data_IF_646438553906
#
_entry.id   IF_646438553906
#
_cell.length_a   1.000
_cell.length_b   1.000
_cell.length_c   1.000
_cell.angle_alpha   90.00
_cell.angle_beta   90.00
_cell.angle_gamma   90.00
#
_symmetry.space_group_name_H-M   'P 1'
#
loop_
_entity.id
_entity.type
_entity.pdbx_description
1 polymer ?
#
# COMPACT_ATOMS: atom_id res chain seq x y z
N UNK A 1 13.47 -3.77 -20.75
CA UNK A 1 12.78 -2.38 -20.27
C UNK A 1 13.70 -2.75 -18.84
N UNK A 2 13.42 -1.53 -18.35
CA UNK A 2 13.64 -1.10 -17.37
C UNK A 2 13.05 -1.99 -15.56
N UNK A 3 13.50 -3.21 -15.16
CA UNK A 3 12.55 -3.93 -14.19
C UNK A 3 12.41 -2.63 -13.43
N UNK A 4 11.15 -2.76 -12.77
CA UNK A 4 11.06 -2.28 -11.69
C UNK A 4 10.54 -3.31 -10.96
N UNK A 5 10.77 -2.68 -9.30
CA UNK A 5 10.47 -4.03 -8.42
C UNK A 5 9.00 -3.71 -7.82
N UNK A 6 8.24 -4.44 -8.40
CA UNK A 6 6.51 -4.39 -7.86
C UNK A 6 6.31 -4.63 -6.43
N UNK A 7 5.27 -3.91 -5.82
CA UNK A 7 5.27 -3.37 -5.06
C UNK A 7 3.76 -3.08 -4.42
N UNK A 8 2.99 -3.52 -3.35
CA UNK A 8 1.53 -3.65 -2.90
C UNK A 8 1.49 -1.91 -1.98
N UNK A 9 2.36 -1.63 -2.25
CA UNK A 9 2.32 0.34 -1.54
C UNK A 9 1.05 0.56 -1.51
N UNK A 10 0.99 0.73 -2.81
CA UNK A 10 -0.39 1.82 -3.09
C UNK A 10 -1.46 1.11 -2.95
N UNK A 11 -1.48 -0.49 -3.27
CA UNK A 11 -2.85 -0.67 -2.75
C UNK A 11 -3.07 -0.76 -1.17
N UNK A 12 -1.85 -0.66 -0.71
CA UNK A 12 -1.86 -0.28 1.09
C UNK A 12 -2.51 0.93 1.22
N UNK A 13 -2.29 2.03 0.30
CA UNK A 13 -2.14 3.04 1.07
C UNK A 13 -3.99 3.02 0.52
N UNK A 14 -4.47 2.65 -0.62
CA UNK A 14 -5.51 2.77 -1.03
C UNK A 14 -6.45 2.39 0.58
N UNK A 15 -6.04 0.96 0.94
CA UNK A 15 -6.82 0.47 1.97
C UNK A 15 -6.71 1.62 3.37
N UNK A 16 -5.88 1.71 3.50
CA UNK A 16 -5.87 2.91 4.35
C UNK A 16 -6.16 4.26 4.41
N UNK A 17 -6.47 4.33 3.29
CA UNK A 17 -7.01 5.57 2.97
C UNK A 17 -8.49 5.65 3.23
N UNK A 18 -9.50 4.26 2.94
CA UNK A 18 -10.87 3.51 2.82
C UNK A 18 -10.82 3.15 4.74
N UNK A 19 -10.01 3.21 5.22
CA UNK A 19 -10.53 2.95 6.95
C UNK A 19 -9.99 4.48 7.62
N UNK A 20 -9.58 5.13 6.95
CA UNK A 20 -9.31 6.46 7.26
C UNK A 20 -10.54 7.51 7.01
N UNK A 21 -11.15 7.36 6.17
CA UNK A 21 -12.74 7.43 5.69
C UNK A 21 -13.84 7.04 6.30
N UNK A 22 -13.50 5.77 6.79
CA UNK A 22 -14.61 4.92 7.96
C UNK A 22 -14.69 5.35 8.93
N UNK A 23 -13.01 5.83 9.35
CA UNK A 23 -13.17 6.21 11.13
C UNK A 23 -13.98 7.45 11.03
N UNK A 24 -13.88 8.68 10.60
CA UNK A 24 -14.83 9.68 10.25
C UNK A 24 -16.13 9.30 9.78
N UNK A 25 -16.37 8.30 9.46
CA UNK A 25 -17.83 8.30 9.39
C UNK A 25 -18.83 7.65 9.88
N UNK A 26 -18.00 7.22 11.05
CA UNK A 26 -18.79 6.62 12.49
C UNK A 26 -18.97 7.82 13.17
N UNK A 27 -18.22 9.12 13.52
CA UNK A 27 -18.27 9.78 14.25
C UNK A 27 -19.28 11.41 13.56
N UNK A 28 -20.05 11.00 12.22
CA UNK A 28 -20.55 11.66 11.24
C UNK A 28 -22.07 11.70 11.25
N UNK A 29 -22.81 12.85 10.79
CA UNK A 29 -24.26 12.99 10.38
C UNK A 29 -24.34 13.78 9.63
N UNK A 30 -25.71 13.49 8.99
CA UNK A 30 -26.41 14.32 7.47
C UNK A 30 -25.59 14.31 6.54
N UNK A 31 -25.46 15.47 6.11
CA UNK A 31 -24.51 15.79 5.02
C UNK A 31 -22.86 14.73 4.83
N UNK A 32 -22.56 15.44 5.88
CA UNK A 32 -21.39 14.33 6.86
C UNK A 32 -21.02 13.38 6.28
N UNK A 33 -21.61 12.36 7.06
CA UNK A 33 -21.90 11.02 7.01
C UNK A 33 -22.28 10.57 5.68
N UNK A 34 -23.25 11.32 4.68
CA UNK A 34 -22.97 11.08 2.98
C UNK A 34 -22.31 11.16 2.02
N UNK A 35 -21.03 12.35 2.39
CA UNK A 35 -19.18 12.74 2.35
C UNK A 35 -18.76 11.65 2.28
N UNK A 36 -18.50 11.04 3.66
CA UNK A 36 -17.56 10.36 4.11
C UNK A 36 -17.98 9.14 3.62
N UNK A 37 -19.18 8.50 3.33
CA UNK A 37 -19.52 7.07 2.68
C UNK A 37 -19.57 7.14 1.37
N UNK A 38 -19.60 8.14 0.68
CA UNK A 38 -18.88 8.54 -0.52
C UNK A 38 -17.41 8.03 -0.93
N UNK A 39 -16.71 8.78 0.09
CA UNK A 39 -15.28 8.51 -0.41
C UNK A 39 -14.35 7.06 0.08
N UNK A 40 -15.50 6.75 1.28
CA UNK A 40 -15.22 5.10 1.55
C UNK A 40 -15.43 4.49 0.29
N UNK A 41 -16.43 4.37 -0.05
CA UNK A 41 -16.85 3.20 -0.93
C UNK A 41 -15.70 3.90 -2.50
N UNK A 42 -15.46 5.06 -2.78
CA UNK A 42 -14.20 5.49 -3.69
C UNK A 42 -12.98 4.53 -3.46
N UNK A 43 -12.53 4.77 -2.06
CA UNK A 43 -11.18 4.41 -1.58
C UNK A 43 -11.15 3.17 -1.69
N UNK A 44 -12.17 2.77 -1.20
CA UNK A 44 -12.18 0.98 -1.04
C UNK A 44 -12.34 0.53 -2.29
N UNK A 45 -12.84 0.77 -3.29
CA UNK A 45 -13.03 0.46 -4.79
C UNK A 45 -11.70 0.63 -5.26
N UNK A 46 -10.89 1.55 -4.95
CA UNK A 46 -9.41 2.00 -5.88
C UNK A 46 -8.50 0.82 -5.48
N UNK A 47 -8.77 0.30 -4.03
CA UNK A 47 -7.69 -0.99 -3.52
C UNK A 47 -7.44 -2.17 -4.61
N UNK A 48 -8.80 -2.54 -5.27
CA UNK A 48 -8.78 -3.39 -6.20
C UNK A 48 -8.13 -3.48 -7.55
N UNK A 49 -8.61 -2.08 -7.99
CA UNK A 49 -8.13 -1.37 -9.17
C UNK A 49 -7.02 -0.87 -9.12
N UNK A 50 -6.18 -0.56 -7.90
CA UNK A 50 -5.02 -0.35 -8.00
C UNK A 50 -4.06 -1.35 -8.05
N UNK A 51 -4.57 -2.75 -7.48
CA UNK A 51 -4.15 -3.97 -6.86
C UNK A 51 -3.53 -4.38 -8.55
N UNK A 52 -4.64 -4.27 -9.32
CA UNK A 52 -4.97 -5.11 -10.46
C UNK A 52 -3.98 -4.51 -11.10
N UNK A 53 -3.47 -2.97 -11.47
CA UNK A 53 -2.25 -2.24 -12.51
C UNK A 53 -1.29 -2.54 -11.55
N UNK A 54 -0.96 -2.41 -10.70
CA UNK A 54 0.59 -2.59 -9.84
C UNK A 54 1.24 -4.08 -10.29
N UNK A 55 0.10 -5.08 -10.16
CA UNK A 55 0.14 -6.22 -10.24
C UNK A 55 0.67 -7.02 -11.96
N UNK A 56 -0.28 -6.34 -12.67
CA UNK A 56 -0.70 -6.35 -14.23
C UNK A 56 0.67 -7.66 -14.81
N UNK A 57 1.95 -6.93 -14.71
CA UNK A 57 3.19 -7.74 -15.13
C UNK A 57 3.34 -9.01 -14.77
N UNK A 58 3.23 -9.14 -13.37
CA UNK A 58 3.48 -10.03 -12.48
C UNK A 58 3.52 -11.84 -13.43
N UNK A 59 4.17 -12.63 -13.61
CA UNK A 59 3.74 -14.02 -13.76
C UNK A 59 2.39 -14.75 -13.21
N UNK A 60 1.58 -15.24 -13.71
CA UNK A 60 0.44 -16.02 -12.80
C UNK A 60 -0.28 -14.92 -12.25
N UNK A 61 -0.30 -14.05 -12.20
CA UNK A 61 -0.95 -13.05 -11.75
C UNK A 61 -2.17 -12.81 -12.22
N UNK A 62 -2.50 -12.84 -13.40
CA UNK A 62 -4.00 -12.65 -14.04
C UNK A 62 -4.84 -13.45 -13.93
N UNK A 63 -4.12 -14.74 -13.50
CA UNK A 63 -5.21 -16.43 -13.69
C UNK A 63 -5.41 -15.92 -12.20
N UNK A 64 -4.77 -16.07 -11.06
CA UNK A 64 -4.77 -15.90 -9.74
C UNK A 64 -6.40 -14.67 -9.35
N UNK A 65 -5.79 -13.52 -10.69
CA UNK A 65 -6.74 -12.51 -10.45
C UNK A 65 -8.16 -12.70 -10.63
N UNK A 66 -8.28 -13.40 -11.84
CA UNK A 66 -9.36 -13.19 -12.48
C UNK A 66 -10.34 -14.73 -11.75
N UNK A 67 -9.76 -15.58 -10.69
CA UNK A 67 -9.69 -16.22 -9.95
C UNK A 67 -10.40 -15.89 -8.68
N UNK A 68 -9.63 -14.63 -7.88
CA UNK A 68 -10.55 -13.61 -7.50
C UNK A 68 -11.81 -13.05 -7.51
N UNK A 69 -11.61 -12.44 -8.68
CA UNK A 69 -13.03 -11.63 -9.29
C UNK A 69 -13.92 -12.80 -9.54
N UNK A 70 -14.02 -13.99 -9.64
CA UNK A 70 -15.04 -14.73 -9.37
C UNK A 70 -15.48 -15.14 -8.13
N UNK A 71 -14.74 -15.19 -6.85
CA UNK A 71 -14.55 -14.99 -5.63
C UNK A 71 -15.65 -13.97 -5.30
N UNK A 72 -15.07 -12.62 -5.68
CA UNK A 72 -15.49 -11.76 -5.32
C UNK A 72 -17.08 -11.38 -5.82
N UNK A 73 -17.18 -11.71 -7.30
CA UNK A 73 -18.40 -11.67 -7.86
C UNK A 73 -19.57 -12.81 -7.05
N UNK A 74 -19.31 -13.76 -6.55
CA UNK A 74 -20.07 -14.81 -5.77
C UNK A 74 -20.54 -14.32 -4.22
N UNK A 75 -19.64 -13.24 -3.96
CA UNK A 75 -20.04 -12.36 -2.41
C UNK A 75 -20.66 -11.10 -2.94
N UNK A 76 -22.06 -11.69 -2.46
CA UNK A 76 -22.99 -10.80 -2.19
C UNK A 76 -23.09 -9.19 -1.55
N UNK A 77 -22.24 -9.03 -0.69
CA UNK A 77 -22.26 -8.21 -0.06
C UNK A 77 -20.81 -7.21 -0.82
N UNK A 78 -19.79 -7.84 -1.24
CA UNK A 78 -18.52 -7.28 -2.52
C UNK A 78 -19.54 -7.29 -3.51
N UNK A 79 -20.28 -7.72 -4.57
CA UNK A 79 -21.23 -6.69 -5.34
C UNK A 79 -22.07 -5.59 -4.63
N UNK A 80 -23.05 -5.79 -4.04
CA UNK A 80 -23.42 -4.58 -2.90
C UNK A 80 -22.56 -3.79 -3.15
N UNK A 81 -21.66 -2.98 -2.27
CA UNK A 81 -20.74 -1.99 -2.06
C UNK A 81 -19.87 -2.09 -3.89
N UNK A 82 -20.02 -2.39 -4.95
CA UNK A 82 -19.42 -1.74 -6.10
C UNK A 82 -20.72 -1.39 -7.34
N UNK A 83 -21.81 -1.56 -6.39
CA UNK A 83 -22.81 -0.86 -6.98
C UNK A 83 -23.35 0.43 -6.57
N UNK A 84 -23.28 0.40 -4.98
CA UNK A 84 -23.28 1.14 -4.37
C UNK A 84 -22.01 2.61 -4.75
N UNK A 85 -20.92 2.17 -5.01
CA UNK A 85 -20.44 2.59 -5.57
C UNK A 85 -20.50 3.34 -7.05
N UNK A 86 -21.16 2.42 -7.87
CA UNK A 86 -21.51 2.79 -8.68
C UNK A 86 -22.58 3.90 -8.64
N UNK A 87 -23.24 3.41 -8.12
CA UNK A 87 -24.56 4.57 -7.87
C UNK A 87 -24.07 6.19 -6.97
N UNK A 88 -23.37 6.03 -6.40
CA UNK A 88 -22.84 7.24 -5.82
C UNK A 88 -21.92 8.07 -6.68
N UNK A 89 -21.53 7.31 -7.89
CA UNK A 89 -20.28 8.17 -8.74
C UNK A 89 -21.51 8.21 -10.13
N UNK A 90 -22.24 7.90 -10.18
CA UNK A 90 -23.16 8.35 -11.74
C UNK A 90 -24.37 8.41 -11.72
N UNK A 91 -25.24 8.02 -10.43
CA UNK A 91 -27.02 8.26 -10.39
C UNK A 91 -26.96 9.17 -9.10
N UNK A 92 -26.65 9.92 -8.08
CA UNK A 92 -26.37 10.33 -6.77
C UNK A 92 -26.46 9.33 -5.97
N UNK A 93 -26.83 10.07 -4.50
CA UNK A 93 -26.27 9.66 -3.59
C UNK A 93 -26.93 8.38 -2.91
N UNK A 94 -26.17 7.57 -2.20
CA UNK A 94 -26.33 6.40 -1.77
C UNK A 94 -27.93 6.39 -0.78
N UNK A 95 -29.09 5.66 -1.06
CA UNK A 95 -30.21 5.55 -0.05
C UNK A 95 -29.68 4.94 1.15
N UNK A 96 -29.86 5.71 2.10
CA UNK A 96 -29.97 5.15 3.89
C UNK A 96 -30.97 5.57 4.42
N UNK A 97 -31.31 5.48 5.68
CA UNK A 97 -32.01 5.88 6.84
C UNK A 97 -31.46 5.83 7.77
N UNK A 98 -31.58 6.62 9.13
CA UNK A 98 -30.33 7.10 10.32
C UNK A 98 -31.54 7.51 11.30
N UNK A 99 -31.07 7.20 12.37
CA UNK A 99 -31.86 7.37 13.42
C UNK A 99 -30.76 8.14 14.74
N UNK A 100 -31.28 8.44 15.87
CA UNK A 100 -30.26 9.06 17.32
C UNK A 100 -30.64 7.58 17.99
N UNK A 101 -29.23 7.26 18.66
CA UNK A 101 -29.49 5.99 19.39
C UNK A 101 -29.73 6.90 20.77
N UNK A 102 -30.52 6.44 21.78
CA UNK A 102 -30.62 6.36 23.43
C UNK A 102 -29.26 6.33 23.84
N UNK A 103 -29.11 7.62 24.72
CA UNK A 103 -27.60 7.93 24.96
C UNK A 103 -26.36 8.45 24.16
N UNK A 104 -27.23 8.90 23.01
CA UNK A 104 -26.45 9.34 22.49
C UNK A 104 -25.54 8.92 20.92
N UNK A 105 -25.50 9.51 19.72
CA UNK A 105 -25.18 9.05 18.63
C UNK A 105 -25.74 8.71 17.74
N UNK A 106 -25.43 8.25 16.29
CA UNK A 106 -26.27 7.80 15.23
C UNK A 106 -26.25 6.42 14.60
N UNK A 107 -27.37 5.70 13.56
CA UNK A 107 -27.02 4.52 13.54
C UNK A 107 -27.16 4.62 12.04
N UNK A 108 -26.78 4.11 11.14
CA UNK A 108 -27.24 3.95 9.87
C UNK A 108 -27.28 3.17 9.18
N UNK A 109 -28.49 2.60 8.49
CA UNK A 109 -28.46 1.09 7.64
C UNK A 109 -29.20 1.61 6.29
N UNK A 110 -28.95 0.50 5.16
CA UNK A 110 -29.15 0.89 4.07
C UNK A 110 -30.47 0.46 3.58
N UNK A 111 -31.05 1.31 2.37
CA UNK A 111 -32.61 1.18 2.30
C UNK A 111 -32.47 0.50 1.19
N UNK A 112 -32.89 -0.62 0.90
CA UNK A 112 -33.41 -1.97 -0.47
C UNK A 112 -33.70 -1.26 -1.57
N UNK A 113 -32.97 0.14 -1.92
CA UNK A 113 -33.54 0.97 -2.93
C UNK A 113 -32.42 1.83 -3.46
N UNK A 114 -31.95 2.01 -4.53
CA UNK A 114 -32.58 0.64 -6.02
C UNK A 114 -31.84 -0.41 -6.03
N UNK A 115 -31.14 -1.08 -4.90
CA UNK A 115 -30.45 -2.37 -4.84
C UNK A 115 -30.95 -2.90 -3.78
N UNK A 116 -31.65 -3.98 -3.78
CA UNK A 116 -32.00 -5.17 -2.34
C UNK A 116 -30.52 -5.17 -1.52
N UNK A 117 -30.72 -4.87 -0.69
CA UNK A 117 -29.91 -5.07 0.42
C UNK A 117 -29.45 -6.85 0.57
N UNK A 118 -28.38 -7.02 0.60
CA UNK A 118 -27.82 -8.31 0.79
C UNK A 118 -28.55 -8.61 2.71
N UNK A 119 -28.52 -10.27 2.40
CA UNK A 119 -28.98 -10.96 3.57
C UNK A 119 -28.15 -10.35 4.86
N UNK A 120 -27.06 -10.76 4.17
CA UNK A 120 -26.18 -10.51 5.68
C UNK A 120 -25.64 -9.34 5.83
N UNK A 121 -25.92 -7.89 5.21
CA UNK A 121 -26.02 -6.73 5.62
C UNK A 121 -27.43 -6.32 6.22
N UNK A 122 -28.44 -6.84 5.91
CA UNK A 122 -29.76 -6.55 5.93
C UNK A 122 -29.44 -5.67 7.93
N UNK A 123 -30.16 -4.64 8.17
CA UNK A 123 -30.53 -4.49 9.84
C UNK A 123 -29.29 -4.02 10.04
N UNK A 124 -28.10 -4.20 9.94
CA UNK A 124 -26.72 -3.93 10.34
C UNK A 124 -26.59 -2.00 10.21
N UNK A 125 -25.88 -1.87 11.00
CA UNK A 125 -25.07 -0.17 11.10
C UNK A 125 -24.40 -0.26 9.57
N UNK A 126 -24.31 0.97 9.13
CA UNK A 126 -23.94 0.73 7.81
C UNK A 126 -22.23 1.21 8.15
N UNK A 127 -21.29 1.66 8.64
CA UNK A 127 -20.23 1.49 9.46
C UNK A 127 -19.80 -0.04 10.10
N UNK A 128 -20.59 -0.81 10.11
CA UNK A 128 -20.16 -2.32 10.78
C UNK A 128 -20.29 -2.91 9.15
N UNK A 129 -20.89 -2.38 8.48
CA UNK A 129 -21.39 -3.10 6.94
C UNK A 129 -19.80 -2.86 6.09
N UNK A 130 -19.08 -0.89 6.04
CA UNK A 130 -18.19 -1.11 5.40
C UNK A 130 -16.81 -1.55 6.60
N UNK A 131 -17.37 -1.58 7.87
CA UNK A 131 -15.48 -2.89 8.78
C UNK A 131 -15.61 -4.21 7.65
N UNK A 132 -16.91 -4.40 7.67
CA UNK A 132 -16.95 -6.12 6.91
C UNK A 132 -16.07 -6.21 5.62
N UNK A 133 -16.47 -4.97 5.13
CA UNK A 133 -16.17 -4.98 3.61
C UNK A 133 -14.50 -4.67 3.65
N UNK A 134 -13.82 -4.18 4.55
CA UNK A 134 -12.75 -3.30 4.53
C UNK A 134 -11.71 -4.86 5.00
N UNK A 135 -12.07 -5.85 5.36
CA UNK A 135 -11.75 -6.75 5.71
C UNK A 135 -11.24 -7.89 4.90
N UNK A 136 -12.91 -7.58 3.83
CA UNK A 136 -12.48 -8.82 2.86
C UNK A 136 -11.50 -8.05 1.97
N UNK A 137 -11.36 -6.44 1.94
CA UNK A 137 -10.12 -6.48 0.85
C UNK A 137 -8.73 -6.77 1.57
N UNK A 138 -8.84 -6.36 2.86
CA UNK A 138 -7.64 -6.48 3.73
C UNK A 138 -7.07 -7.84 3.41
N UNK A 139 -7.76 -8.90 3.43
CA UNK A 139 -7.65 -10.61 3.08
C UNK A 139 -7.61 -11.22 1.49
N UNK A 140 -7.90 -9.62 0.83
CA UNK A 140 -7.35 -10.31 -0.53
C UNK A 140 -6.22 -9.66 -0.56
N UNK A 141 -5.33 -8.23 -0.24
CA UNK A 141 -4.18 -8.32 -0.11
C UNK A 141 -3.07 -9.22 0.41
N UNK A 142 -3.38 -9.70 1.41
CA UNK A 142 -2.59 -10.99 2.08
C UNK A 142 -3.00 -12.05 1.72
N UNK A 143 -3.73 -12.31 0.91
CA UNK A 143 -3.51 -13.64 0.01
C UNK A 143 -3.00 -13.53 -1.09
N UNK A 144 -2.83 -12.26 -2.33
CA UNK A 144 -1.88 -11.53 -2.62
C UNK A 144 -0.31 -11.72 -2.19
N UNK A 145 0.07 -11.55 -1.13
CA UNK A 145 1.29 -11.48 -0.11
C UNK A 145 1.52 -12.63 -0.40
N UNK A 146 0.80 -13.64 0.00
CA UNK A 146 1.21 -14.97 -0.06
C UNK A 146 1.58 -15.81 -1.05
N UNK A 147 0.89 -15.61 -2.45
CA UNK A 147 1.08 -15.88 -3.50
C UNK A 147 1.94 -15.56 -3.84
N UNK A 148 2.49 -13.93 -4.29
CA UNK A 148 3.32 -13.70 -5.01
C UNK A 148 4.56 -12.88 -3.78
N UNK A 149 4.99 -13.25 -2.98
CA UNK A 149 5.94 -12.96 -2.19
C UNK A 149 7.11 -11.88 -2.27
N UNK A 150 7.68 -12.23 -3.58
CA UNK A 150 8.64 -11.33 -3.98
C UNK A 150 8.05 -10.18 -4.58
N UNK A 151 7.62 -10.34 -5.70
CA UNK A 151 6.60 -9.53 -5.98
C UNK A 151 5.94 -8.29 -4.80
N UNK A 152 5.46 -8.64 -3.91
CA UNK A 152 4.38 -7.56 -3.51
C UNK A 152 5.13 -7.08 -2.32
N UNK A 153 6.22 -7.46 -2.12
CA UNK A 153 7.38 -7.15 -0.71
C UNK A 153 8.30 -7.22 -1.37
N UNK A 154 8.88 -5.53 -1.70
CA UNK A 154 10.43 -5.00 -2.25
C UNK A 154 11.44 -5.92 -1.40
N UNK A 155 11.61 -5.90 0.07
CA UNK A 155 12.34 -6.12 0.72
C UNK A 155 12.70 -7.57 0.34
N UNK A 156 11.90 -8.65 0.09
CA UNK A 156 11.82 -9.98 -0.30
C UNK A 156 12.71 -10.40 -1.60
N UNK A 157 12.46 -9.12 -2.54
CA UNK A 157 13.34 -9.47 -3.48
C UNK A 157 14.72 -9.20 -3.35
N UNK A 158 15.53 -8.57 -2.60
CA UNK A 158 16.60 -8.15 -2.40
C UNK A 158 16.85 -9.22 -1.50
N UNK A 159 17.02 -10.40 -1.90
CA UNK A 159 18.23 -11.56 -1.20
C UNK A 159 18.50 -12.17 -2.49
N UNK A 160 19.34 -13.53 -1.98
CA UNK A 160 19.76 -14.12 -3.75
C UNK A 160 18.55 -15.02 -4.02
N UNK A 161 17.92 -15.46 -3.08
CA UNK A 161 16.69 -16.10 -3.81
C UNK A 161 15.78 -15.45 -4.89
N UNK A 162 15.42 -13.97 -3.76
CA UNK A 162 14.17 -13.07 -4.41
C UNK A 162 14.89 -12.81 -5.51
N UNK A 163 16.14 -12.19 -6.65
CA UNK A 163 16.70 -12.12 -7.30
C UNK A 163 16.89 -12.88 -8.45
N UNK A 164 16.85 -14.71 -8.24
CA UNK A 164 16.96 -15.63 -8.96
C UNK A 164 15.46 -16.16 -9.14
N UNK A 165 14.46 -15.81 -8.04
CA UNK A 165 13.48 -16.35 -8.89
C UNK A 165 12.80 -15.24 -9.71
N UNK A 166 12.81 -13.79 -9.90
CA UNK A 166 12.75 -12.89 -10.48
C UNK A 166 14.00 -12.70 -11.50
N UNK A 167 14.96 -13.02 -11.61
CA UNK A 167 15.76 -13.19 -12.90
C UNK A 167 16.37 -11.92 -13.03
N UNK A 168 16.25 -11.17 -12.29
CA UNK A 168 17.14 -10.06 -11.52
C UNK A 168 18.80 -9.82 -11.14
N UNK A 169 19.30 -8.85 -12.40
CA UNK A 169 21.03 -8.73 -12.38
C UNK A 169 21.35 -7.54 -10.96
N UNK A 170 21.77 -7.56 -10.75
CA UNK A 170 23.02 -6.11 -10.27
C UNK A 170 22.38 -4.97 -10.52
N UNK A 171 22.48 -4.94 -12.20
CA UNK A 171 22.35 -3.44 -12.50
C UNK A 171 20.76 -3.26 -12.60
N UNK A 172 19.75 -4.19 -12.91
CA UNK A 172 18.13 -4.14 -11.93
C UNK A 172 18.09 -3.78 -10.90
N UNK A 173 18.44 -3.83 -10.31
CA UNK A 173 18.67 -3.69 -8.69
C UNK A 173 19.18 -2.45 -8.37
N UNK A 174 20.33 -1.77 -9.15
CA UNK A 174 20.94 -0.56 -9.15
C UNK A 174 19.65 0.47 -9.97
N UNK A 175 19.22 0.19 -11.14
CA UNK A 175 18.22 0.64 -11.73
C UNK A 175 16.50 0.83 -10.17
N UNK A 176 16.35 -0.13 -9.97
CA UNK A 176 15.02 -0.04 -9.38
C UNK A 176 15.16 1.33 -8.33
N UNK A 177 16.38 0.85 -7.36
CA UNK A 177 16.42 2.22 -6.17
C UNK A 177 17.38 3.70 -6.83
N UNK A 178 17.62 3.40 -8.09
CA UNK A 178 17.71 4.92 -8.29
C UNK A 178 19.87 5.04 -8.48
N UNK A 179 19.84 4.00 -7.87
CA UNK A 179 21.57 4.19 -8.01
C UNK A 179 22.15 4.10 -9.81
N UNK A 180 23.43 4.66 -9.67
CA UNK A 180 24.47 4.70 -11.20
C UNK A 180 24.73 2.97 -11.66
N UNK A 181 24.69 2.94 -12.82
CA UNK A 181 25.16 1.80 -13.22
C UNK A 181 26.62 0.92 -12.93
N UNK A 182 26.85 -0.22 -11.97
CA UNK A 182 28.54 -0.47 -11.61
C UNK A 182 28.28 -0.35 -10.10
N UNK A 183 27.34 0.55 -9.20
CA UNK A 183 27.84 1.30 -8.20
C UNK A 183 28.01 0.39 -6.87
N UNK A 184 27.24 -1.54 -7.34
CA UNK A 184 27.61 -2.42 -6.37
C UNK A 184 28.73 -3.53 -6.97
N UNK A 185 29.43 -2.94 -8.27
CA UNK A 185 30.54 -3.47 -8.70
C UNK A 185 31.93 -3.91 -7.52
N UNK A 186 31.97 -2.45 -6.97
CA UNK A 186 33.07 -2.10 -6.20
C UNK A 186 33.16 -2.81 -4.61
N UNK A 187 34.00 -2.83 -4.34
CA UNK A 187 34.71 -3.34 -2.89
C UNK A 187 34.30 -5.34 -2.81
N UNK A 188 35.27 -5.84 -1.25
CA UNK A 188 35.19 -6.83 -1.12
C UNK A 188 34.07 -7.52 -0.37
N UNK A 189 32.73 -6.81 -0.71
CA UNK A 189 31.31 -7.45 0.01
C UNK A 189 30.88 -8.34 -0.05
N UNK A 190 30.05 -9.32 0.69
CA UNK A 190 29.44 -10.61 0.28
C UNK A 190 28.42 -10.29 -0.67
N UNK A 191 27.76 -10.89 -1.90
CA UNK A 191 26.68 -10.43 -2.53
C UNK A 191 24.99 -10.39 -1.05
N UNK A 192 25.05 -11.56 -0.15
CA UNK A 192 23.79 -10.81 0.62
C UNK A 192 24.08 -10.08 1.68
N UNK A 193 25.27 -9.35 2.13
CA UNK A 193 25.67 -8.27 2.28
C UNK A 193 25.39 -7.21 1.86
N UNK A 194 25.73 -7.06 0.16
CA UNK A 194 25.52 -5.77 -0.08
C UNK A 194 23.45 -6.02 -0.35
N UNK A 195 23.43 -7.11 -0.89
CA UNK A 195 21.52 -6.96 -0.63
C UNK A 195 20.90 -6.79 0.18
N UNK A 196 21.62 -7.07 1.80
CA UNK A 196 20.85 -6.67 2.96
C UNK A 196 21.09 -5.14 3.43
N UNK A 197 22.51 -4.26 2.77
CA UNK A 197 22.17 -3.05 3.08
C UNK A 197 21.20 -2.34 1.72
N UNK A 198 21.06 -2.48 0.34
CA UNK A 198 20.09 -2.26 -0.58
C UNK A 198 19.00 -2.68 -0.02
N UNK A 199 18.36 -3.82 0.87
CA UNK A 199 16.89 -3.74 1.17
C UNK A 199 16.71 -2.57 1.97
N UNK A 200 17.33 -1.50 2.90
CA UNK A 200 16.88 -0.61 3.76
C UNK A 200 16.74 0.74 3.03
N UNK A 201 17.28 0.80 1.10
CA UNK A 201 16.07 1.69 0.85
C UNK A 201 14.71 1.15 0.20
N UNK A 202 14.63 0.51 0.33
CA UNK A 202 13.02 -0.37 -0.22
C UNK A 202 12.27 -0.12 1.15
N UNK A 203 11.44 1.00 0.90
CA UNK A 203 10.43 0.89 1.95
C UNK A 203 9.70 -0.30 2.33
N UNK A 204 9.45 -0.99 3.23
CA UNK A 204 9.26 -1.98 3.15
C UNK A 204 7.21 -1.87 3.91
N UNK A 205 6.73 -3.18 2.91
CA UNK A 205 5.50 -3.32 3.10
C UNK A 205 5.12 -3.68 4.20
N UNK A 206 3.80 -2.15 4.55
CA UNK A 206 2.95 -1.90 5.84
C UNK A 206 1.91 -3.67 6.45
N UNK A 207 2.35 -4.43 6.35
CA UNK A 207 1.84 -5.90 6.28
C UNK A 207 1.00 -5.89 7.43
N UNK A 208 1.19 -5.22 8.75
CA UNK A 208 1.01 -5.29 9.98
C UNK A 208 -0.41 -4.57 9.96
N UNK A 209 -0.40 -3.39 9.34
CA UNK A 209 -1.95 -2.90 9.31
C UNK A 209 -3.13 -3.37 8.34
N UNK A 210 -2.26 -4.83 7.49
CA UNK A 210 -3.02 -5.19 6.50
C UNK A 210 -3.58 -6.17 7.52
N UNK A 211 -3.37 -7.23 8.13
CA UNK A 211 -3.42 -7.95 9.19
C UNK A 211 -4.11 -7.12 10.12
N UNK A 212 -3.90 -6.35 11.42
CA UNK A 212 -4.88 -5.66 11.53
C UNK A 212 -6.44 -5.29 11.26
N UNK A 213 -6.36 -4.99 10.09
CA UNK A 213 -7.53 -4.75 9.21
C UNK A 213 -8.45 -5.95 8.77
N UNK A 214 -7.73 -6.88 8.11
CA UNK A 214 -8.18 -8.34 8.04
C UNK A 214 -8.97 -8.82 9.23
N UNK A 215 -8.12 -8.52 10.67
CA UNK A 215 -8.73 -8.81 11.82
C UNK A 215 -10.04 -7.94 12.76
N UNK A 216 -10.47 -6.89 11.77
CA UNK A 216 -11.35 -5.87 11.94
C UNK A 216 -10.86 -5.26 13.32
N UNK A 217 -9.27 -4.88 13.29
CA UNK A 217 -8.98 -3.94 14.64
C UNK A 217 -8.78 -2.71 13.53
N UNK A 218 -9.44 -1.36 13.41
CA UNK A 218 -9.54 -0.30 13.22
C UNK A 218 -9.00 0.56 13.85
N UNK A 219 -8.50 1.84 13.06
CA UNK A 219 -8.04 2.51 14.05
C UNK A 219 -8.52 3.56 14.45
N UNK A 220 -8.74 4.43 15.50
CA UNK A 220 -9.51 5.11 15.65
C UNK A 220 -9.29 6.61 14.71
N UNK A 221 -10.52 7.41 15.21
CA UNK A 221 -10.34 8.88 13.82
C UNK A 221 -9.31 9.72 15.13
N UNK A 222 -8.43 10.83 14.19
CA UNK A 222 -7.24 10.99 14.69
C UNK A 222 -6.19 10.60 14.87
N UNK A 223 -5.59 9.27 14.86
CA UNK A 223 -4.54 8.53 15.07
C UNK A 223 -3.44 9.11 13.78
N UNK A 224 -2.47 9.23 13.55
CA UNK A 224 -1.65 9.25 12.70
C UNK A 224 -1.63 8.03 11.80
N UNK A 225 -1.79 7.96 10.81
CA UNK A 225 -1.29 7.07 9.68
C UNK A 225 0.71 7.27 9.91
N UNK A 226 0.82 6.53 10.42
CA UNK A 226 2.24 6.29 10.82
C UNK A 226 3.20 4.92 9.52
N UNK A 227 3.32 5.43 8.44
CA UNK A 227 4.31 4.58 7.75
C UNK A 227 5.76 4.41 8.25
N UNK A 228 5.84 2.81 8.10
CA UNK A 228 7.33 2.02 8.84
C UNK A 228 8.32 3.40 8.31
N UNK A 229 8.93 4.21 9.49
CA UNK A 229 9.83 4.67 8.85
C UNK A 229 10.69 3.53 8.51
N UNK A 230 11.47 3.98 6.88
CA UNK A 230 12.58 3.30 6.63
C UNK A 230 14.29 3.42 8.06
N UNK A 231 14.29 2.12 8.87
CA UNK A 231 14.87 2.56 9.87
C UNK A 231 16.51 3.20 8.96
N UNK A 232 16.45 4.30 8.95
CA UNK A 232 17.25 5.22 7.94
C UNK A 232 18.71 5.10 9.05
N UNK A 233 19.30 4.19 9.09
CA UNK A 233 21.25 4.35 8.62
C UNK A 233 20.99 4.82 7.05
N UNK A 234 21.58 5.92 6.65
CA UNK A 234 21.98 6.60 5.85
C UNK A 234 22.80 5.38 4.54
N UNK A 235 22.30 5.09 3.40
CA UNK A 235 23.03 4.02 2.52
C UNK A 235 24.14 4.37 2.45
N UNK A 236 24.39 5.43 2.75
CA UNK A 236 25.69 6.84 2.15
C UNK A 236 26.52 6.67 2.93
N UNK A 237 26.42 6.22 4.19
CA UNK A 237 27.13 6.18 5.82
C UNK A 237 27.38 5.10 6.06
N UNK A 238 26.86 3.60 5.68
CA UNK A 238 26.99 2.10 5.70
C UNK A 238 27.82 2.12 4.76
N UNK A 239 27.54 2.28 3.41
CA UNK A 239 28.67 2.27 2.39
C UNK A 239 30.24 2.93 2.85
N UNK A 240 30.11 4.46 3.37
CA UNK A 240 31.11 4.78 3.75
C UNK A 240 32.07 4.23 4.58
N UNK A 241 31.32 3.45 5.87
CA UNK A 241 31.98 2.97 6.57
C UNK A 241 32.57 1.80 6.19
N UNK A 242 31.94 0.78 5.37
CA UNK A 242 32.31 -0.30 4.71
C UNK A 242 33.71 -0.08 3.95
N UNK A 243 34.32 1.09 2.96
CA UNK A 243 34.62 1.74 1.88
C UNK A 243 36.01 2.11 2.54
N UNK A 244 35.80 3.02 3.91
CA UNK A 244 36.76 3.50 4.62
C UNK A 244 37.60 3.15 4.65
N UNK A 245 39.52 3.38 4.47
CA UNK A 245 40.76 3.17 3.99
C UNK A 245 40.93 2.86 5.73
N UNK A 246 41.12 1.58 6.62
CA UNK A 246 41.57 1.24 7.95
C UNK A 246 42.75 2.38 8.10
N UNK A 247 43.12 3.20 8.35
CA UNK A 247 43.90 4.13 8.81
C UNK A 247 43.71 6.00 8.48
N UNK A 248 43.17 6.48 7.72
CA UNK A 248 43.27 7.74 7.44
C UNK A 248 42.07 8.54 8.16
N UNK A 249 42.57 10.17 8.40
CA UNK A 249 41.10 10.84 9.48
C UNK A 249 40.41 11.79 8.20
N UNK A 250 39.26 10.76 8.93
CA UNK A 250 38.15 10.89 8.38
C UNK A 250 37.56 12.24 7.76
N UNK A 251 37.69 12.57 6.49
CA UNK A 251 36.28 13.84 5.69
C UNK A 251 35.02 13.12 5.38
N UNK A 252 34.24 13.82 6.46
CA UNK A 252 32.91 12.79 6.86
C UNK A 252 32.28 12.67 5.27
N UNK A 253 31.71 11.20 4.51
CA UNK A 253 31.84 11.23 3.55
C UNK A 253 30.14 12.08 2.87
N UNK A 254 29.44 12.17 3.92
CA UNK A 254 28.29 13.17 3.21
C UNK A 254 28.73 14.98 2.79
N UNK A 255 30.09 15.08 3.50
CA UNK A 255 30.29 16.33 2.55
C UNK A 255 30.75 16.09 1.19
N UNK A 256 31.52 15.13 1.01
CA UNK A 256 32.05 15.22 -0.32
C UNK A 256 30.64 14.59 -1.27
N UNK A 257 29.71 13.92 -1.38
CA UNK A 257 28.16 13.67 -1.82
C UNK A 257 27.68 14.87 -2.29
N UNK A 258 27.45 15.86 -0.87
CA UNK A 258 26.61 16.79 -0.85
C UNK A 258 27.23 18.03 -1.84
N UNK A 259 28.40 18.06 -1.44
CA UNK A 259 29.05 18.96 -1.95
C UNK A 259 29.24 18.83 -3.93
N UNK A 260 29.65 17.81 -4.24
CA UNK A 260 29.28 17.28 -5.95
C UNK A 260 27.85 17.09 -6.60
N UNK A 261 26.68 17.11 -5.20
CA UNK A 261 25.17 17.54 -5.97
C UNK A 261 25.08 19.20 -5.91
N UNK A 262 25.45 19.88 -4.96
CA UNK A 262 25.71 20.94 -4.67
C UNK A 262 26.35 21.94 -6.32
N UNK A 263 27.74 21.36 -5.96
CA UNK A 263 28.42 21.57 -7.46
C UNK A 263 27.50 21.18 -8.97
N UNK A 264 27.01 20.47 -8.91
CA UNK A 264 26.38 19.96 -10.23
C UNK A 264 24.89 20.77 -10.37
N UNK A 265 24.22 21.04 -8.99
CA UNK A 265 23.20 22.07 -8.95
C UNK A 265 23.46 23.72 -9.58
N UNK A 266 24.86 23.67 -9.17
CA UNK A 266 25.01 25.10 -9.18
C UNK A 266 25.50 25.34 -10.97
N UNK A 267 26.36 24.67 -11.37
CA UNK A 267 26.49 23.81 -12.83
C UNK A 267 25.41 24.40 -13.94
N UNK A 268 24.13 23.91 -13.61
CA UNK A 268 22.68 23.70 -14.19
C UNK A 268 21.90 25.21 -14.10
N UNK A 269 22.44 25.82 -13.08
CA UNK A 269 21.83 27.07 -12.46
C UNK A 269 22.71 28.33 -12.92
N UNK A 270 23.72 28.23 -13.70
CA UNK A 270 24.33 29.03 -14.49
C UNK A 270 24.51 28.57 -16.03
N UNK A 271 24.09 27.85 -16.28
CA UNK A 271 24.14 27.46 -18.01
C UNK A 271 22.75 27.94 -18.52
#
# INVERSE_FOLDING_TARGET
MPHTFTTLRHPVEKLLEAEHFLARLIYSYGLAFQFELNAFLSASRSVTFVLQKVMSEVPGFAAWYEHQQILMKADAAMRFFLDLRNISQKQGPVSFVGGSLPGGGWTYRFVGRPLPVPEDLVGRDISACCAAHLGKLANLLLECVRTFPVHSCPGRAFTEEGMEALGYSWRDVEAAIGLPPGYTDGGDIPAAEKLRILSREVEPLDIASIERIAEGDLRADGAPIEFPASSGTDLVDDIAAMTAPRGGASRHPRNVFVNAVLKRINDIESS
#
